data_IF_891161715769
#
_entry.id   IF_891161715769
#
_cell.length_a   1.000
_cell.length_b   1.000
_cell.length_c   1.000
_cell.angle_alpha   90.00
_cell.angle_beta   90.00
_cell.angle_gamma   90.00
#
_symmetry.space_group_name_H-M   'P 1'
#
loop_
_entity.id
_entity.type
_entity.pdbx_description
1 polymer ?
#
# COMPACT_ATOMS: atom_id res chain seq x y z
N UNK A 1 -10.07 10.12 -14.06
CA UNK A 1 -10.49 9.17 -12.95
C UNK A 1 -8.70 8.69 -13.32
N UNK A 2 -8.02 9.14 -12.08
CA UNK A 2 -6.85 9.40 -11.54
C UNK A 2 -6.15 9.35 -10.15
N UNK A 3 -6.74 10.35 -9.91
CA UNK A 3 -6.57 10.92 -8.46
C UNK A 3 -7.29 10.10 -7.31
N UNK A 4 -8.60 10.33 -7.59
CA UNK A 4 -9.57 10.04 -6.80
C UNK A 4 -9.79 8.61 -6.69
N UNK A 5 -9.57 7.79 -7.60
CA UNK A 5 -9.43 6.18 -7.92
C UNK A 5 -7.65 5.70 -6.51
N UNK A 6 -6.64 6.92 -6.66
CA UNK A 6 -5.34 6.40 -6.17
C UNK A 6 -5.68 6.54 -4.60
N UNK A 7 -6.49 8.02 -4.23
CA UNK A 7 -6.95 7.98 -2.88
C UNK A 7 -7.71 7.02 -2.25
N UNK A 8 -8.91 6.43 -3.51
CA UNK A 8 -9.81 5.37 -2.45
C UNK A 8 -9.02 4.05 -2.36
N UNK A 9 -8.13 3.87 -3.30
CA UNK A 9 -7.10 2.04 -3.34
C UNK A 9 -6.40 2.54 -2.34
N UNK A 10 -5.56 3.31 -1.90
CA UNK A 10 -5.01 4.04 -0.70
C UNK A 10 -5.36 3.95 0.47
N UNK A 11 -6.65 4.56 0.62
CA UNK A 11 -7.79 4.43 1.64
C UNK A 11 -8.22 3.05 2.23
N UNK A 12 -8.67 2.25 1.21
CA UNK A 12 -8.61 0.87 1.02
C UNK A 12 -7.48 -0.04 1.82
N UNK A 13 -6.18 0.24 1.15
CA UNK A 13 -4.91 -0.52 1.71
C UNK A 13 -4.31 -0.30 2.93
N UNK A 14 -5.21 1.19 3.73
CA UNK A 14 -4.60 1.72 4.81
C UNK A 14 -5.63 1.29 6.00
N UNK A 15 -6.90 0.69 5.66
CA UNK A 15 -7.94 0.33 6.71
C UNK A 15 -7.25 -1.37 6.91
N UNK A 16 -7.00 -2.34 5.44
CA UNK A 16 -6.65 -3.64 5.31
C UNK A 16 -5.05 -3.60 6.36
N UNK A 17 -4.19 -2.59 6.33
CA UNK A 17 -2.87 -2.62 7.35
C UNK A 17 -3.34 -2.14 8.60
N UNK A 18 -4.37 -0.93 9.10
CA UNK A 18 -4.56 -1.41 10.68
C UNK A 18 -5.87 -2.74 11.15
N UNK A 19 -6.02 -3.50 10.29
CA UNK A 19 -7.10 -4.64 10.66
C UNK A 19 -6.17 -5.82 10.58
N UNK A 20 -4.79 -5.83 9.61
CA UNK A 20 -4.20 -7.04 9.83
C UNK A 20 -3.10 -7.39 10.79
N UNK A 21 -3.21 -8.28 11.52
CA UNK A 21 -2.22 -8.44 12.64
C UNK A 21 -1.05 -9.47 11.83
N UNK A 22 0.95 -8.78 12.45
CA UNK A 22 1.82 -9.23 11.69
C UNK A 22 2.01 -10.71 12.79
N UNK A 23 2.37 -11.89 12.15
CA UNK A 23 2.58 -12.74 12.51
C UNK A 23 4.03 -13.35 12.86
N UNK A 24 4.97 -12.25 12.47
CA UNK A 24 6.41 -11.97 12.42
C UNK A 24 7.05 -10.57 12.48
N UNK A 25 8.12 -10.34 13.59
CA UNK A 25 9.00 -9.14 13.48
C UNK A 25 9.08 -8.80 12.28
N UNK A 26 10.12 -9.01 11.41
CA UNK A 26 9.81 -9.04 9.58
C UNK A 26 8.54 -8.40 9.42
N UNK A 27 7.38 -9.22 9.31
CA UNK A 27 6.38 -8.62 8.94
C UNK A 27 5.63 -7.25 9.54
N UNK A 28 5.82 -7.22 11.27
CA UNK A 28 5.47 -5.73 11.99
C UNK A 28 5.98 -4.70 11.43
N UNK A 29 7.39 -4.77 11.34
CA UNK A 29 8.42 -3.93 10.43
C UNK A 29 7.97 -3.29 9.19
N UNK A 30 7.83 -4.47 7.87
CA UNK A 30 7.05 -4.28 6.63
C UNK A 30 5.90 -3.41 6.34
N UNK A 31 4.76 -3.94 7.57
CA UNK A 31 3.62 -3.37 7.72
C UNK A 31 3.81 -2.16 8.73
N UNK A 32 4.73 -1.75 9.62
CA UNK A 32 4.58 -0.46 10.08
C UNK A 32 4.88 1.06 8.83
N UNK A 33 6.41 0.21 7.97
CA UNK A 33 7.01 0.81 7.24
C UNK A 33 5.89 1.29 5.82
N UNK A 34 5.52 0.23 5.80
CA UNK A 34 4.18 0.54 4.68
C UNK A 34 3.24 1.54 5.07
N UNK A 35 2.63 1.12 6.36
CA UNK A 35 1.49 1.79 7.30
C UNK A 35 1.55 3.62 6.76
N UNK A 36 2.90 3.91 6.96
CA UNK A 36 3.52 4.92 7.04
C UNK A 36 3.60 5.95 5.71
N UNK A 37 3.89 4.91 4.81
CA UNK A 37 4.01 5.37 3.54
C UNK A 37 3.02 5.81 2.53
N UNK A 38 1.67 4.57 2.83
CA UNK A 38 0.64 4.85 2.47
C UNK A 38 -0.13 6.74 3.05
N UNK A 39 -0.07 6.12 4.33
CA UNK A 39 -0.49 7.62 5.06
C UNK A 39 0.02 8.96 4.87
N UNK A 40 1.85 8.89 4.48
CA UNK A 40 2.09 9.88 3.93
C UNK A 40 1.24 10.14 2.45
N UNK A 41 1.35 9.48 1.55
CA UNK A 41 0.51 9.65 0.06
C UNK A 41 -1.16 9.98 0.45
N UNK A 42 -1.69 9.53 1.18
CA UNK A 42 -2.90 10.08 1.61
C UNK A 42 -3.19 11.81 2.10
N UNK A 43 -2.15 12.11 2.97
CA UNK A 43 -1.97 13.40 3.73
C UNK A 43 -1.40 14.62 2.84
N UNK A 44 -0.16 14.22 2.02
CA UNK A 44 0.56 14.77 1.15
C UNK A 44 0.74 14.02 -0.46
N UNK A 45 -0.38 13.85 -1.14
CA UNK A 45 -0.46 13.40 -2.44
C UNK A 45 0.65 13.71 -3.75
N UNK A 46 0.52 15.24 -3.25
CA UNK A 46 1.55 16.22 -3.88
C UNK A 46 3.13 16.04 -4.01
N UNK A 47 3.41 15.84 -2.87
CA UNK A 47 4.68 15.07 -2.16
C UNK A 47 5.45 13.86 -2.23
N UNK A 48 4.37 13.02 -2.40
CA UNK A 48 4.37 11.59 -2.37
C UNK A 48 5.14 11.37 -4.08
N UNK A 49 6.31 11.02 -3.92
CA UNK A 49 6.73 10.01 -4.86
C UNK A 49 5.92 8.75 -5.82
N UNK A 50 5.15 8.91 -6.52
CA UNK A 50 4.47 7.20 -6.58
C UNK A 50 5.12 6.22 -7.49
N UNK A 51 6.29 6.95 -7.86
CA UNK A 51 7.07 5.57 -8.35
C UNK A 51 8.02 4.76 -6.95
N UNK A 52 8.42 5.46 -6.23
CA UNK A 52 9.24 5.24 -4.94
C UNK A 52 7.86 4.50 -4.16
N UNK A 53 6.52 5.13 -4.06
CA UNK A 53 5.45 4.38 -3.61
C UNK A 53 5.12 2.79 -3.96
N UNK A 54 4.71 3.48 -5.73
CA UNK A 54 4.92 1.56 -6.13
C UNK A 54 6.00 0.35 -5.82
N UNK A 55 6.96 0.91 -6.50
CA UNK A 55 8.68 0.00 -5.79
C UNK A 55 8.05 -0.75 -4.48
N UNK A 56 7.50 0.43 -3.43
CA UNK A 56 7.81 -0.20 -1.74
C UNK A 56 6.17 -0.80 -1.85
N UNK A 57 5.00 -0.87 -2.52
CA UNK A 57 4.39 -1.58 -2.76
C UNK A 57 4.33 -3.02 -3.44
N UNK A 58 5.06 -2.90 -4.36
CA UNK A 58 5.86 -4.44 -4.95
C UNK A 58 6.52 -4.84 -4.06
N UNK A 59 7.60 -4.40 -3.17
CA UNK A 59 8.65 -5.03 -2.35
C UNK A 59 7.51 -5.72 -1.55
N UNK A 60 6.38 -4.69 -0.52
CA UNK A 60 5.78 -5.51 0.54
C UNK A 60 4.79 -6.88 0.19
N UNK A 61 4.78 -6.88 -1.26
CA UNK A 61 3.50 -8.09 -1.43
C UNK A 61 4.60 -9.55 -1.28
N UNK A 62 5.91 -9.43 -1.61
CA UNK A 62 6.60 -10.50 -0.70
C UNK A 62 6.08 -11.24 0.38
N UNK A 63 6.29 -9.83 1.38
CA UNK A 63 5.86 -10.40 2.57
C UNK A 63 4.19 -10.47 3.72
N UNK A 64 3.60 -9.92 2.62
CA UNK A 64 1.61 -10.78 2.93
C UNK A 64 1.18 -11.39 2.18
N UNK A 65 1.35 -11.73 0.82
CA UNK A 65 0.74 -12.71 -0.22
C UNK A 65 0.28 -13.95 0.47
N UNK A 66 1.04 -14.59 1.12
CA UNK A 66 1.36 -15.89 1.68
C UNK A 66 0.01 -16.24 3.04
N UNK A 67 -0.17 -15.26 4.07
CA UNK A 67 -0.07 -14.68 5.29
C UNK A 67 -1.60 -13.95 5.81
N UNK A 68 -1.48 -12.84 4.69
CA UNK A 68 -2.83 -11.99 4.61
C UNK A 68 -3.27 -11.56 3.15
N UNK A 69 -4.06 -12.85 2.78
CA UNK A 69 -4.79 -12.81 1.23
C UNK A 69 -5.07 -11.15 0.95
N UNK A 70 -6.36 -11.19 2.15
CA UNK A 70 -6.87 -9.69 1.73
C UNK A 70 -6.25 -8.31 1.84
N UNK A 71 -4.84 -8.42 2.66
CA UNK A 71 -4.00 -7.30 2.71
C UNK A 71 -2.92 -7.22 1.37
N UNK A 72 -2.77 -8.91 0.73
CA UNK A 72 -2.24 -9.22 -0.65
C UNK A 72 -2.74 -8.57 -1.59
N UNK A 73 -4.23 -8.77 -1.84
CA UNK A 73 -5.37 -7.99 -2.33
C UNK A 73 -5.20 -6.44 -2.87
N UNK A 74 -5.25 -5.72 -1.55
CA UNK A 74 -5.69 -4.23 -1.56
C UNK A 74 -4.05 -3.81 -1.95
N UNK A 75 -3.05 -4.30 -1.46
CA UNK A 75 -2.02 -3.75 -2.33
C UNK A 75 -1.65 -3.99 -3.58
N UNK A 76 -2.22 -5.33 -4.26
CA UNK A 76 -1.93 -5.18 -5.86
C UNK A 76 -2.84 -4.64 -6.68
N UNK A 77 -4.14 -4.13 -5.78
CA UNK A 77 -5.05 -2.70 -6.37
C UNK A 77 -4.71 -1.54 -6.13
N UNK A 78 -4.16 -1.22 -5.11
CA UNK A 78 -3.12 0.10 -5.06
C UNK A 78 -2.16 0.12 -6.22
N UNK A 79 -1.58 -0.87 -6.33
CA UNK A 79 0.05 -1.49 -7.76
C UNK A 79 -1.08 -0.77 -8.90
N UNK A 80 -2.08 -1.61 -9.23
CA UNK A 80 -2.78 -1.56 -10.50
C UNK A 80 -3.23 0.06 -11.00
N UNK A 81 -3.66 0.67 -9.82
CA UNK A 81 -4.30 1.91 -9.79
C UNK A 81 -2.96 2.96 -9.98
N UNK A 82 -1.91 3.25 -9.03
CA UNK A 82 -0.77 3.51 -9.64
C UNK A 82 -0.28 3.42 -11.47
N UNK A 83 -0.39 2.65 -11.23
CA UNK A 83 0.20 2.16 -12.78
C UNK A 83 -0.50 2.79 -14.29
N UNK A 84 -1.89 2.38 -13.53
CA UNK A 84 -2.51 3.31 -14.83
C UNK A 84 -2.78 4.35 -14.79
N UNK A 85 -2.61 5.43 -13.49
CA UNK A 85 -2.29 6.80 -13.19
C UNK A 85 -1.28 7.01 -14.01
N UNK A 86 -0.09 6.47 -14.50
CA UNK A 86 1.07 6.69 -15.42
C UNK A 86 2.02 7.07 -14.54
N UNK A 87 2.07 6.66 -12.94
CA UNK A 87 3.01 6.69 -11.63
C UNK A 87 4.10 5.78 -12.33
#
# INVERSE_FOLDING_TARGET
MGQEDIQQSLEKLHTELEQAEATSPAQKEAMDNLHADVKQALVAPESTDGRSLLARLEASLVHFGAEHPGLGLAVQEAIATLSNAGV
#
